data_IF_250503150067
#
_entry.id   IF_250503150067
#
_cell.length_a   1.000
_cell.length_b   1.000
_cell.length_c   1.000
_cell.angle_alpha   90.00
_cell.angle_beta   90.00
_cell.angle_gamma   90.00
#
_symmetry.space_group_name_H-M   'P 1'
#
loop_
_entity.id
_entity.type
_entity.pdbx_description
1 polymer ?
#
# COMPACT_ATOMS: atom_id res chain seq x y z
N UNK A 1 -14.10 -10.64 21.80
CA UNK A 1 -13.37 -10.62 21.32
C UNK A 1 -12.37 -8.73 21.95
N UNK A 2 -11.33 -8.57 22.33
CA UNK A 2 -10.78 -7.30 22.64
C UNK A 2 -10.15 -6.58 21.71
N UNK A 3 -9.82 -7.25 20.77
CA UNK A 3 -9.25 -6.68 19.36
C UNK A 3 -9.42 -5.87 18.47
N UNK A 4 -11.25 -6.29 18.51
CA UNK A 4 -12.28 -5.61 17.70
C UNK A 4 -12.46 -4.20 18.13
N UNK A 5 -12.11 -4.19 19.57
CA UNK A 5 -13.03 -3.03 20.54
C UNK A 5 -11.55 -1.66 20.72
N UNK A 6 -10.68 -2.27 19.65
CA UNK A 6 -9.68 -1.45 19.28
C UNK A 6 -10.01 -0.84 18.03
N UNK A 7 -11.00 -1.16 17.12
CA UNK A 7 -11.48 0.17 16.17
C UNK A 7 -10.73 -0.13 14.66
N UNK A 8 -11.16 0.27 14.39
CA UNK A 8 -10.51 -0.45 12.53
C UNK A 8 -9.36 0.48 12.25
N UNK A 9 -8.95 1.86 13.43
CA UNK A 9 -8.09 3.10 13.00
C UNK A 9 -6.71 2.29 13.56
N UNK A 10 -6.86 1.40 14.61
CA UNK A 10 -5.45 1.02 15.28
C UNK A 10 -4.82 -0.09 14.36
N UNK A 11 -3.76 0.78 14.33
CA UNK A 11 -2.62 -0.08 13.55
C UNK A 11 -1.23 -0.88 14.32
N UNK A 12 -1.90 -2.23 14.56
CA UNK A 12 -0.42 -2.80 14.85
C UNK A 12 0.66 -2.64 14.80
N UNK A 13 1.87 -2.86 15.56
CA UNK A 13 2.71 -2.81 15.07
C UNK A 13 3.66 -3.46 14.00
N UNK A 14 3.81 -3.13 12.99
CA UNK A 14 4.13 -4.02 11.57
C UNK A 14 5.17 -5.27 11.75
N UNK A 15 5.56 -5.96 10.91
CA UNK A 15 6.80 -6.80 11.26
C UNK A 15 8.20 -5.85 10.32
N UNK A 16 9.35 -6.44 10.73
CA UNK A 16 10.15 -5.94 9.82
C UNK A 16 9.57 -7.09 8.44
N UNK A 17 10.15 -5.49 7.27
CA UNK A 17 9.41 -5.77 5.96
C UNK A 17 11.33 -5.73 5.36
N UNK A 18 11.75 -6.91 5.37
CA UNK A 18 13.30 -7.19 4.78
C UNK A 18 13.54 -6.75 3.12
N UNK A 19 12.29 -7.47 2.72
CA UNK A 19 12.24 -7.95 1.21
C UNK A 19 11.72 -6.13 0.67
N UNK A 20 10.65 -5.91 1.41
CA UNK A 20 10.50 -4.40 0.46
C UNK A 20 11.57 -3.45 0.51
N UNK A 21 12.28 -3.23 2.14
CA UNK A 21 13.74 -2.57 2.23
C UNK A 21 14.57 -3.08 1.35
N UNK A 22 14.55 -4.37 0.60
CA UNK A 22 15.96 -4.61 -0.12
C UNK A 22 15.67 -4.11 -1.49
N UNK A 23 14.31 -4.20 -1.69
CA UNK A 23 13.96 -3.39 -3.26
C UNK A 23 14.08 -1.49 -2.93
N UNK A 24 13.68 -1.03 -2.02
CA UNK A 24 14.09 0.25 -1.52
C UNK A 24 15.14 0.30 -1.68
N UNK A 25 16.23 -0.24 -1.30
CA UNK A 25 18.08 -0.02 -1.14
C UNK A 25 18.43 0.02 -2.88
N UNK A 26 18.11 -0.95 -3.67
CA UNK A 26 18.19 -1.03 -4.97
C UNK A 26 17.62 0.20 -5.51
N UNK A 27 16.48 0.65 -5.40
CA UNK A 27 15.89 1.69 -6.04
C UNK A 27 16.34 3.43 -5.79
N UNK A 28 16.84 3.04 -4.25
CA UNK A 28 18.06 4.45 -3.40
C UNK A 28 19.18 4.09 -4.18
N UNK A 29 19.73 2.94 -4.54
CA UNK A 29 21.12 2.64 -5.29
C UNK A 29 21.07 3.36 -6.50
N UNK A 30 19.92 3.15 -7.24
CA UNK A 30 20.10 3.51 -8.80
C UNK A 30 19.53 4.43 -8.77
N UNK A 31 18.86 5.99 -7.89
CA UNK A 31 18.99 6.99 -7.47
C UNK A 31 19.44 7.61 -7.65
N UNK A 32 20.79 7.07 -6.53
CA UNK A 32 22.24 7.70 -6.61
C UNK A 32 23.21 7.94 -8.04
N UNK A 33 23.22 6.91 -8.51
CA UNK A 33 23.71 6.77 -9.77
C UNK A 33 23.38 7.35 -10.76
N UNK A 34 21.71 7.60 -10.97
CA UNK A 34 20.85 8.86 -11.46
C UNK A 34 21.60 10.14 -11.45
N UNK A 35 21.57 10.36 -10.36
CA UNK A 35 22.09 11.98 -10.16
C UNK A 35 23.50 11.94 -10.08
N UNK A 36 23.99 10.87 -10.03
CA UNK A 36 25.75 11.21 -10.16
C UNK A 36 25.75 11.30 -11.85
N UNK A 37 25.33 10.45 -12.93
CA UNK A 37 25.33 10.54 -14.40
C UNK A 37 24.70 12.03 -14.94
N UNK A 38 23.52 12.06 -14.67
CA UNK A 38 22.54 13.31 -15.06
C UNK A 38 22.87 14.51 -14.50
N UNK A 39 23.64 14.80 -13.15
CA UNK A 39 23.69 15.84 -12.11
C UNK A 39 24.41 17.26 -13.12
N UNK A 40 25.62 16.57 -13.97
CA UNK A 40 26.12 17.72 -14.71
C UNK A 40 25.31 18.18 -16.06
N UNK A 41 24.39 17.61 -16.26
CA UNK A 41 23.64 17.83 -17.78
C UNK A 41 22.42 18.90 -17.40
N UNK A 42 22.35 20.30 -18.08
CA UNK A 42 21.35 20.85 -18.01
C UNK A 42 20.26 20.39 -19.15
N UNK A 43 19.31 19.41 -18.63
CA UNK A 43 18.18 19.46 -19.12
C UNK A 43 18.33 20.03 -20.48
N UNK A 44 18.76 19.55 -21.45
CA UNK A 44 18.90 20.46 -22.61
C UNK A 44 17.03 19.46 -23.58
N UNK A 45 16.69 19.18 -23.69
CA UNK A 45 15.41 18.97 -23.93
C UNK A 45 14.17 18.19 -22.75
N UNK A 46 13.60 19.38 -22.26
CA UNK A 46 12.43 18.95 -21.64
C UNK A 46 11.43 18.75 -22.61
N UNK A 47 10.93 17.14 -22.54
CA UNK A 47 9.56 17.20 -23.16
C UNK A 47 8.78 17.13 -22.32
N UNK A 48 7.45 17.77 -22.89
CA UNK A 48 6.86 18.13 -21.82
C UNK A 48 5.43 17.75 -21.63
N UNK A 49 5.79 16.20 -21.82
CA UNK A 49 4.69 14.72 -21.54
C UNK A 49 4.44 14.89 -20.12
N UNK A 50 3.15 15.10 -19.48
CA UNK A 50 2.76 14.67 -18.18
C UNK A 50 3.13 13.37 -17.88
N UNK A 51 2.96 12.36 -18.90
CA UNK A 51 2.67 10.89 -18.46
C UNK A 51 4.05 10.55 -19.39
N UNK A 52 4.74 9.97 -18.65
CA UNK A 52 6.04 9.13 -19.32
C UNK A 52 5.52 7.69 -18.33
N UNK A 53 6.30 7.09 -18.96
CA UNK A 53 6.82 5.22 -18.52
C UNK A 53 7.70 5.22 -17.54
N UNK A 54 7.52 4.41 -16.81
CA UNK A 54 8.48 4.31 -15.68
C UNK A 54 10.15 3.92 -15.93
N UNK A 55 11.22 4.70 -16.27
CA UNK A 55 12.30 4.53 -16.87
C UNK A 55 13.14 2.98 -15.94
N UNK A 56 13.59 2.28 -16.64
CA UNK A 56 14.34 1.11 -16.50
C UNK A 56 15.61 0.96 -16.53
N UNK A 57 16.37 2.15 -17.03
CA UNK A 57 17.69 2.78 -17.00
C UNK A 57 18.39 2.94 -15.84
N UNK A 58 19.48 2.48 -15.84
CA UNK A 58 20.38 2.43 -14.76
C UNK A 58 21.78 2.46 -14.95
N UNK A 59 22.32 3.76 -14.93
CA UNK A 59 24.00 3.92 -14.79
C UNK A 59 25.13 3.21 -14.80
N UNK A 60 25.82 2.85 -15.83
CA UNK A 60 26.96 1.79 -15.46
C UNK A 60 27.67 2.33 -14.13
N UNK A 61 28.85 1.43 -13.27
CA UNK A 61 29.63 1.79 -12.48
C UNK A 61 30.66 2.08 -13.34
N UNK A 62 31.83 2.67 -12.37
CA UNK A 62 33.08 3.18 -12.28
C UNK A 62 33.23 4.49 -12.91
N UNK A 63 32.07 5.48 -12.90
CA UNK A 63 32.18 7.23 -13.16
C UNK A 63 32.80 7.26 -11.53
N UNK A 64 32.20 6.86 -10.53
CA UNK A 64 32.98 7.38 -9.84
C UNK A 64 32.72 6.17 -8.26
N UNK A 65 34.32 6.20 -7.94
CA UNK A 65 34.74 5.18 -7.23
C UNK A 65 34.52 5.64 -5.82
N UNK A 66 34.01 6.23 -5.13
CA UNK A 66 33.40 6.60 -3.71
C UNK A 66 32.25 5.94 -3.39
N UNK A 67 31.04 6.91 -4.82
CA UNK A 67 29.43 6.36 -5.34
C UNK A 67 29.74 4.71 -5.11
N UNK A 68 30.57 4.23 -6.07
CA UNK A 68 30.13 2.62 -5.68
C UNK A 68 30.84 1.94 -4.46
N UNK A 69 31.89 2.57 -4.23
CA UNK A 69 31.89 1.92 -2.75
C UNK A 69 30.83 2.05 -1.66
N UNK A 70 30.15 3.24 -1.62
CA UNK A 70 28.97 3.11 -1.08
C UNK A 70 27.93 2.59 -1.19
N UNK A 71 27.46 2.37 -2.44
CA UNK A 71 26.70 1.82 -2.91
C UNK A 71 26.90 0.08 -2.95
N UNK A 72 27.68 -0.19 -2.65
CA UNK A 72 28.47 -1.53 -1.85
C UNK A 72 27.82 -1.89 -0.82
N UNK A 73 28.57 -0.75 0.09
CA UNK A 73 28.83 -1.20 1.30
C UNK A 73 27.20 -1.20 1.43
N UNK A 74 26.17 -0.33 1.43
CA UNK A 74 24.61 -0.02 1.65
C UNK A 74 23.74 -1.44 1.01
N UNK A 75 24.15 -2.18 -0.07
CA UNK A 75 23.66 -2.83 -0.94
C UNK A 75 24.07 -4.09 -0.23
N UNK A 76 25.20 -4.63 0.77
CA UNK A 76 25.57 -5.43 1.22
C UNK A 76 25.26 -5.42 3.03
N UNK A 77 24.44 -4.47 3.49
CA UNK A 77 24.31 -4.02 5.18
C UNK A 77 23.35 -5.24 5.52
N UNK A 78 23.60 -5.56 6.41
CA UNK A 78 22.72 -6.87 7.46
C UNK A 78 21.52 -6.22 7.05
N UNK A 79 20.30 -6.37 6.18
CA UNK A 79 18.72 -6.09 6.81
C UNK A 79 18.40 -6.28 7.88
N UNK A 80 18.77 -7.83 8.54
CA UNK A 80 18.14 -7.71 9.82
C UNK A 80 18.31 -6.83 11.13
N UNK A 81 17.04 -6.69 11.69
CA UNK A 81 16.97 -5.63 12.79
C UNK A 81 18.05 -6.37 13.46
N UNK A 82 18.67 -5.52 14.74
CA UNK A 82 19.36 -6.26 15.80
C UNK A 82 18.27 -6.52 17.19
N UNK A 83 18.86 -7.20 18.04
CA UNK A 83 17.91 -7.62 18.96
C UNK A 83 17.74 -6.05 19.55
N UNK A 84 18.64 -5.41 19.91
CA UNK A 84 18.11 -4.03 20.11
C UNK A 84 17.42 -2.96 19.47
N UNK A 85 16.95 -2.70 18.40
CA UNK A 85 16.24 -2.73 17.81
C UNK A 85 14.35 -3.09 17.58
N UNK A 86 14.49 -3.70 17.97
CA UNK A 86 12.99 -4.03 18.46
C UNK A 86 12.17 -3.47 19.10
N UNK A 87 11.52 -2.95 18.26
CA UNK A 87 10.06 -1.99 18.69
C UNK A 87 9.19 -3.02 19.43
N UNK A 88 8.59 -2.50 20.74
CA UNK A 88 7.72 -3.29 21.09
C UNK A 88 6.63 -3.48 20.87
N UNK A 89 6.15 -4.50 20.52
CA UNK A 89 4.73 -5.38 20.44
C UNK A 89 3.80 -4.64 20.89
N UNK A 90 2.58 -3.64 20.20
CA UNK A 90 1.83 -2.86 21.06
C UNK A 90 0.16 -3.96 20.96
N UNK A 91 0.64 -5.21 20.67
CA UNK A 91 -0.71 -6.20 20.60
C UNK A 91 -0.12 -6.94 21.10
N UNK A 92 -0.93 -7.89 22.53
CA UNK A 92 -0.20 -9.32 22.74
C UNK A 92 -0.65 -9.91 21.60
N UNK A 93 -0.21 -11.15 21.87
CA UNK A 93 0.25 -12.36 21.22
C UNK A 93 -0.86 -13.21 20.97
N UNK A 94 -1.42 -13.60 21.61
CA UNK A 94 -3.56 -13.77 21.32
C UNK A 94 -4.32 -13.20 20.57
N UNK A 95 -4.07 -11.50 21.00
CA UNK A 95 -4.41 -10.67 19.88
C UNK A 95 -4.26 -10.56 18.23
N UNK A 96 -2.54 -10.48 18.77
CA UNK A 96 -2.47 -10.23 17.36
C UNK A 96 -2.55 -12.18 16.49
N UNK A 97 -2.51 -13.07 17.28
CA UNK A 97 -3.22 -14.37 16.75
C UNK A 97 -5.15 -14.36 16.16
N UNK A 98 -5.42 -13.39 17.07
CA UNK A 98 -7.22 -13.72 16.98
C UNK A 98 -7.18 -12.73 15.61
N UNK A 99 -6.61 -11.39 15.84
CA UNK A 99 -6.41 -10.55 14.19
C UNK A 99 -6.16 -11.28 12.94
N UNK A 100 -4.70 -12.09 12.76
CA UNK A 100 -4.48 -12.89 11.69
C UNK A 100 -5.71 -14.01 11.58
N UNK A 101 -6.32 -14.59 12.08
CA UNK A 101 -7.48 -15.58 11.84
C UNK A 101 -8.84 -14.54 11.76
N UNK A 102 -8.81 -13.46 11.81
CA UNK A 102 -9.61 -12.59 11.57
C UNK A 102 -9.64 -11.99 9.91
N UNK A 103 -8.39 -11.47 10.16
CA UNK A 103 -7.81 -11.13 8.36
C UNK A 103 -8.30 -12.28 6.83
N UNK A 104 -7.91 -13.47 7.72
CA UNK A 104 -7.75 -14.53 6.63
C UNK A 104 -9.45 -15.25 6.44
N UNK A 105 -10.17 -14.83 7.68
CA UNK A 105 -11.42 -15.38 7.08
C UNK A 105 -12.17 -14.89 6.20
N UNK A 106 -12.28 -15.92 5.20
CA UNK A 106 -13.57 -15.12 3.96
C UNK A 106 -14.86 -15.59 4.16
N UNK A 107 -15.54 -16.21 5.38
CA UNK A 107 -16.55 -16.28 5.47
C UNK A 107 -17.55 -14.66 5.90
N UNK A 108 -16.52 -13.65 6.64
CA UNK A 108 -17.25 -12.76 7.00
C UNK A 108 -16.72 -11.30 6.55
N UNK A 109 -17.59 -10.19 6.53
CA UNK A 109 -17.07 -8.80 6.14
C UNK A 109 -17.16 -7.90 7.25
N UNK A 110 -15.89 -7.10 7.47
CA UNK A 110 -16.41 -6.62 8.75
C UNK A 110 -16.10 -5.08 8.36
N UNK A 111 -16.78 -3.77 8.93
CA UNK A 111 -17.18 -2.89 8.47
C UNK A 111 -17.37 -1.69 9.47
N UNK A 112 -17.23 -0.48 9.14
CA UNK A 112 -17.57 0.64 10.15
C UNK A 112 -19.15 1.19 10.31
N UNK A 113 -19.76 0.74 11.12
CA UNK A 113 -21.19 1.07 11.28
C UNK A 113 -21.66 2.33 10.53
N UNK A 114 -22.92 2.59 10.31
CA UNK A 114 -23.15 3.72 9.25
C UNK A 114 -23.10 4.68 10.93
N UNK A 115 -23.60 4.38 12.08
CA UNK A 115 -24.17 5.36 13.44
C UNK A 115 -23.56 4.68 14.44
N UNK A 116 -23.11 5.44 15.28
CA UNK A 116 -22.12 5.24 16.75
C UNK A 116 -20.94 4.66 16.47
N UNK A 117 -20.38 4.93 15.43
CA UNK A 117 -18.70 4.70 15.73
C UNK A 117 -18.44 3.07 15.97
N UNK A 118 -19.18 2.44 15.84
CA UNK A 118 -19.14 0.98 16.08
C UNK A 118 -18.41 -0.07 15.14
N UNK A 119 -18.22 -1.01 15.18
CA UNK A 119 -17.91 -2.22 14.02
C UNK A 119 -19.10 -3.61 13.61
N UNK A 120 -19.65 -3.38 12.74
CA UNK A 120 -20.58 -4.30 11.77
C UNK A 120 -19.54 -5.46 11.34
N UNK A 121 -20.13 -7.16 11.79
CA UNK A 121 -19.71 -8.37 11.33
C UNK A 121 -21.18 -8.85 10.80
N UNK A 122 -20.47 -9.16 9.58
CA UNK A 122 -21.18 -9.81 8.49
C UNK A 122 -21.37 -11.38 8.28
N UNK A 123 -21.89 -11.90 7.82
CA UNK A 123 -21.71 -13.14 6.97
C UNK A 123 -21.74 -12.93 5.36
N UNK A 124 -20.80 -12.85 4.67
CA UNK A 124 -20.16 -12.36 3.22
C UNK A 124 -21.74 -13.09 2.27
N UNK A 125 -21.72 -14.41 2.45
CA UNK A 125 -22.92 -14.75 1.43
C UNK A 125 -24.32 -13.89 1.52
N UNK A 126 -24.71 -13.84 2.38
CA UNK A 126 -25.95 -12.81 3.22
C UNK A 126 -25.20 -11.37 2.74
N UNK A 127 -24.60 -10.81 3.02
CA UNK A 127 -23.82 -9.51 3.11
C UNK A 127 -24.35 -9.26 1.12
N UNK A 128 -23.34 -9.87 -0.11
CA UNK A 128 -23.44 -9.81 -1.11
C UNK A 128 -24.93 -10.16 -1.84
N UNK A 129 -25.37 -10.93 -1.24
CA UNK A 129 -27.37 -11.34 -1.43
C UNK A 129 -28.36 -10.12 -1.27
N UNK A 130 -27.82 -9.41 -0.26
CA UNK A 130 -28.59 -8.39 0.04
C UNK A 130 -28.17 -7.18 -0.58
N UNK A 131 -27.03 -6.81 -1.15
CA UNK A 131 -26.65 -6.01 -2.28
C UNK A 131 -27.25 -6.33 -2.99
N UNK A 132 -27.67 -7.73 -3.64
CA UNK A 132 -27.95 -7.53 -5.15
C UNK A 132 -29.27 -7.70 -4.89
N UNK A 133 -29.90 -7.53 -3.86
CA UNK A 133 -31.49 -7.83 -3.89
C UNK A 133 -31.64 -6.31 -3.71
N UNK A 134 -31.07 -5.47 -3.17
CA UNK A 134 -31.39 -3.66 -2.85
C UNK A 134 -31.18 -3.44 -4.47
N UNK A 135 -30.02 -3.93 -4.94
CA UNK A 135 -29.51 -3.06 -6.58
C UNK A 135 -30.74 -3.77 -7.30
N UNK A 136 -30.93 -4.57 -7.04
CA UNK A 136 -31.97 -4.94 -8.05
C UNK A 136 -33.78 -4.23 -7.76
N UNK A 137 -33.64 -3.49 -6.75
CA UNK A 137 -34.82 -2.78 -6.74
C UNK A 137 -35.50 -1.38 -7.80
N UNK A 138 -36.33 -1.90 -8.04
CA UNK A 138 -37.00 -0.77 -9.31
C UNK A 138 -38.00 -0.14 -8.45
N UNK A 139 -37.79 0.09 -8.18
CA UNK A 139 -38.91 0.69 -6.27
C UNK A 139 -37.64 1.99 -6.56
N UNK A 140 -36.78 1.83 -6.22
CA UNK A 140 -35.94 2.76 -5.38
C UNK A 140 -34.68 3.64 -6.39
N UNK A 141 -34.40 2.06 -7.19
CA UNK A 141 -33.39 2.23 -8.35
C UNK A 141 -33.64 2.44 -9.63
N UNK A 142 -34.61 3.53 -10.25
CA UNK A 142 -34.61 3.06 -11.78
C UNK A 142 -33.52 4.26 -12.40
N UNK A 143 -32.94 3.55 -13.72
CA UNK A 143 -32.59 4.42 -14.34
C UNK A 143 -32.86 6.12 -15.10
N UNK A 144 -32.55 6.78 -14.94
CA UNK A 144 -33.41 7.89 -15.63
C UNK A 144 -33.02 8.18 -17.15
N UNK A 145 -33.68 8.34 -17.75
CA UNK A 145 -34.10 8.09 -19.13
C UNK A 145 -33.54 9.48 -19.12
N UNK A 146 -32.20 9.29 -20.02
CA UNK A 146 -31.15 10.89 -20.31
C UNK A 146 -32.48 11.40 -21.58
N UNK A 147 -32.93 12.72 -21.32
CA UNK A 147 -34.21 13.04 -21.93
C UNK A 147 -32.24 14.09 -22.88
N UNK A 148 -32.46 13.53 -24.14
CA UNK A 148 -31.45 14.24 -25.28
C UNK A 148 -32.44 15.52 -26.01
N UNK A 149 -31.71 16.66 -24.84
CA UNK A 149 -32.29 17.75 -25.52
C UNK A 149 -32.52 17.94 -27.18
N UNK A 150 -33.83 18.52 -27.70
CA UNK A 150 -34.20 18.12 -28.94
C UNK A 150 -34.03 19.98 -29.00
N UNK A 151 -32.87 20.57 -29.61
CA UNK A 151 -32.36 21.87 -29.68
C UNK A 151 -33.54 21.66 -31.23
N UNK A 152 -34.12 22.88 -30.78
CA UNK A 152 -34.79 23.70 -32.42
C UNK A 152 -33.89 24.61 -33.03
#
# INVERSE_FOLDING_TARGET
>A
MKVLNKGLKYTPTPPADTDTLSVDIKEFCRKLRLKNHFGDKESKTADESIVRNKSTFTPEKGKNKDLDLYINHLSNFPLIPKPQDKVKNNLPFKQQQALYRLQKDESIIIKEADKGGALVIMDRIYYRDKIQEQLNDKQYYQGTQRQYGKEN
#
